data_IF_413444266371
#
_entry.id   IF_413444266371
#
_cell.length_a   1.000
_cell.length_b   1.000
_cell.length_c   1.000
_cell.angle_alpha   90.00
_cell.angle_beta   90.00
_cell.angle_gamma   90.00
#
_symmetry.space_group_name_H-M   'P 1'
#
loop_
_entity.id
_entity.type
_entity.pdbx_description
1 polymer ?
#
# COMPACT_ATOMS: atom_id res chain seq x y z
N UNK A 1 -31.30 3.80 57.94
CA UNK A 1 -32.31 3.17 56.90
C UNK A 1 -31.95 2.60 56.27
N UNK A 2 -31.77 0.87 56.11
CA UNK A 2 -31.30 0.21 55.21
C UNK A 2 -32.46 0.50 53.81
N UNK A 3 -31.80 -0.67 52.70
CA UNK A 3 -32.56 -1.63 51.59
C UNK A 3 -32.19 -2.08 50.88
N UNK A 4 -31.67 -3.05 50.43
CA UNK A 4 -30.97 -3.83 49.13
C UNK A 4 -30.53 -2.98 47.98
N UNK A 5 -29.40 -4.28 47.23
CA UNK A 5 -28.82 -5.07 47.59
C UNK A 5 -29.28 -6.21 46.27
N UNK A 6 -29.20 -5.79 45.24
CA UNK A 6 -28.97 -7.04 43.91
C UNK A 6 -27.71 -7.42 43.72
N UNK A 7 -27.35 -8.45 44.17
CA UNK A 7 -27.05 -9.32 43.41
C UNK A 7 -27.58 -10.17 42.31
N UNK A 8 -27.29 -10.37 41.37
CA UNK A 8 -28.33 -11.97 40.64
C UNK A 8 -27.51 -12.80 40.14
N UNK A 9 -27.39 -14.34 40.70
CA UNK A 9 -26.62 -15.56 41.18
C UNK A 9 -26.33 -16.39 39.22
N UNK A 10 -25.32 -16.66 39.05
CA UNK A 10 -24.80 -17.74 38.61
C UNK A 10 -25.89 -19.05 37.52
N UNK A 11 -26.04 -19.23 36.30
CA UNK A 11 -26.51 -20.33 36.50
C UNK A 11 -25.38 -21.11 34.81
N UNK A 12 -25.27 -21.89 35.87
CA UNK A 12 -24.17 -22.99 34.93
C UNK A 12 -25.07 -24.13 34.01
N UNK A 13 -24.65 -24.32 32.64
CA UNK A 13 -25.12 -25.58 32.13
C UNK A 13 -23.45 -25.94 31.64
N UNK A 14 -23.54 -27.04 31.47
CA UNK A 14 -22.33 -27.80 30.98
C UNK A 14 -23.24 -29.35 29.91
N UNK A 15 -22.84 -29.26 28.72
CA UNK A 15 -23.31 -30.38 28.01
C UNK A 15 -21.91 -30.65 26.52
N UNK A 16 -21.13 -31.51 26.95
CA UNK A 16 -19.96 -32.09 25.86
C UNK A 16 -20.56 -33.07 25.30
N UNK A 17 -19.91 -32.60 23.93
CA UNK A 17 -19.73 -33.70 22.85
C UNK A 17 -18.90 -33.62 21.78
N UNK A 18 -17.90 -34.90 22.30
CA UNK A 18 -16.44 -35.28 21.43
C UNK A 18 -16.93 -35.43 19.27
N UNK A 19 -16.24 -34.99 18.74
CA UNK A 19 -15.86 -35.98 17.80
C UNK A 19 -14.95 -35.34 16.85
N UNK A 20 -13.82 -36.48 16.55
CA UNK A 20 -12.51 -36.53 15.83
C UNK A 20 -12.94 -37.49 14.11
N UNK A 21 -13.28 -37.10 13.22
CA UNK A 21 -12.61 -37.70 12.52
C UNK A 21 -11.43 -37.66 11.42
N UNK A 22 -10.81 -38.43 11.72
CA UNK A 22 -9.84 -39.06 10.85
C UNK A 22 -9.91 -39.20 9.78
N UNK A 23 -9.14 -38.71 8.59
CA UNK A 23 -8.90 -39.63 6.80
C UNK A 23 -7.67 -39.12 6.74
N UNK A 24 -6.45 -39.92 6.96
CA UNK A 24 -5.72 -40.90 6.69
C UNK A 24 -5.69 -40.49 4.78
N UNK A 25 -4.09 -40.34 4.48
CA UNK A 25 -3.86 -40.94 3.08
C UNK A 25 -4.51 -40.54 1.65
N UNK A 26 -3.07 -39.52 1.13
CA UNK A 26 -2.46 -40.61 -0.39
C UNK A 26 -1.21 -40.54 -0.04
N UNK A 27 0.11 -41.18 -0.18
CA UNK A 27 1.75 -41.59 -0.03
C UNK A 27 1.90 -41.28 -1.73
N UNK A 28 2.96 -41.02 -2.25
CA UNK A 28 3.77 -41.46 -3.03
C UNK A 28 3.95 -40.86 -4.43
N UNK A 29 4.90 -40.48 -4.72
CA UNK A 29 5.04 -40.12 -6.39
C UNK A 29 6.31 -39.65 -6.73
N UNK A 30 7.47 -39.98 -6.42
CA UNK A 30 9.11 -39.80 -6.77
C UNK A 30 8.79 -40.80 -8.15
N UNK A 31 9.67 -39.78 -8.85
CA UNK A 31 9.84 -40.15 -10.72
C UNK A 31 10.18 -39.08 -11.05
N UNK A 32 11.65 -39.34 -10.66
CA UNK A 32 13.02 -38.35 -12.46
C UNK A 32 13.16 -39.69 -12.64
N UNK A 33 13.05 -39.68 -14.15
CA UNK A 33 13.97 -39.85 -15.23
C UNK A 33 14.49 -38.74 -16.09
N UNK A 34 15.64 -38.56 -16.16
CA UNK A 34 16.30 -37.73 -17.34
C UNK A 34 16.50 -38.92 -17.94
N UNK A 35 16.64 -38.71 -19.55
CA UNK A 35 17.40 -38.58 -20.14
C UNK A 35 17.58 -37.81 -21.48
N UNK A 36 18.42 -36.83 -21.92
CA UNK A 36 19.18 -36.30 -23.18
C UNK A 36 18.96 -35.95 -24.12
N UNK A 37 19.23 -35.36 -24.73
CA UNK A 37 19.12 -33.91 -25.61
C UNK A 37 18.63 -34.88 -26.98
N UNK A 38 17.88 -34.75 -27.89
CA UNK A 38 17.76 -34.86 -29.14
C UNK A 38 17.86 -33.56 -30.05
N UNK A 39 19.19 -33.23 -30.12
CA UNK A 39 19.40 -32.52 -31.48
C UNK A 39 19.15 -32.74 -32.76
N UNK A 40 18.05 -32.02 -32.89
CA UNK A 40 17.79 -31.66 -34.32
C UNK A 40 18.27 -30.58 -35.09
N UNK A 41 18.90 -30.64 -35.75
CA UNK A 41 19.50 -30.10 -36.49
C UNK A 41 18.97 -29.55 -37.59
N UNK A 42 18.36 -28.21 -38.10
CA UNK A 42 17.56 -27.76 -39.38
C UNK A 42 18.31 -26.99 -39.52
N UNK A 43 18.80 -27.27 -40.69
CA UNK A 43 19.52 -26.54 -41.94
C UNK A 43 18.26 -25.98 -42.73
N UNK A 44 18.61 -24.27 -42.32
CA UNK A 44 17.48 -23.43 -42.63
C UNK A 44 18.44 -23.16 -44.07
N UNK A 45 17.79 -22.94 -45.46
CA UNK A 45 18.71 -22.45 -46.24
C UNK A 45 18.35 -20.92 -46.90
N UNK A 46 19.98 -20.19 -46.84
CA UNK A 46 19.82 -18.97 -47.15
C UNK A 46 19.01 -18.67 -48.14
N UNK A 47 17.95 -18.16 -48.10
CA UNK A 47 17.28 -17.32 -49.07
C UNK A 47 17.35 -15.47 -49.11
N UNK A 48 18.04 -14.89 -50.20
CA UNK A 48 18.53 -13.55 -50.40
C UNK A 48 17.01 -12.34 -50.51
N UNK A 49 17.25 -11.65 -49.85
CA UNK A 49 16.25 -10.53 -49.46
C UNK A 49 15.37 -9.99 -50.70
N UNK A 50 14.19 -10.02 -50.15
CA UNK A 50 13.22 -8.98 -50.79
C UNK A 50 13.18 -8.40 -50.10
N UNK A 51 13.19 -6.70 -50.96
CA UNK A 51 13.01 -5.47 -50.27
C UNK A 51 11.78 -5.19 -49.60
N UNK A 52 12.14 -5.32 -48.08
CA UNK A 52 10.68 -4.60 -47.36
C UNK A 52 10.58 -2.68 -48.40
N UNK A 53 9.27 -2.55 -47.90
CA UNK A 53 8.94 -0.73 -47.72
C UNK A 53 9.46 -0.01 -46.33
N UNK A 54 9.87 0.91 -46.59
CA UNK A 54 10.53 1.69 -45.23
C UNK A 54 9.71 2.09 -44.63
N UNK A 55 9.43 1.41 -43.44
CA UNK A 55 8.96 1.64 -41.95
C UNK A 55 9.50 2.88 -41.47
N UNK A 56 8.12 3.41 -41.07
CA UNK A 56 8.28 5.19 -40.76
C UNK A 56 8.83 4.88 -39.13
N UNK A 57 9.83 5.07 -38.72
CA UNK A 57 10.43 4.89 -37.09
C UNK A 57 9.49 5.51 -36.23
N UNK A 58 8.94 4.93 -35.55
CA UNK A 58 8.47 5.26 -34.42
C UNK A 58 9.19 6.35 -33.47
N UNK A 59 8.67 8.07 -33.14
CA UNK A 59 9.70 8.46 -32.38
C UNK A 59 10.41 7.73 -31.49
N UNK A 60 11.70 7.28 -30.73
CA UNK A 60 12.15 6.93 -29.61
C UNK A 60 11.68 8.00 -28.55
N UNK A 61 11.46 7.63 -27.39
CA UNK A 61 11.51 8.91 -26.60
C UNK A 61 12.90 9.06 -25.75
N UNK A 62 12.84 10.22 -25.85
CA UNK A 62 14.13 11.19 -25.95
C UNK A 62 14.59 11.18 -24.36
N UNK A 63 15.58 11.01 -24.27
CA UNK A 63 16.40 10.93 -22.87
C UNK A 63 15.29 12.04 -22.34
N UNK A 64 14.59 11.27 -20.93
CA UNK A 64 14.14 11.86 -19.74
C UNK A 64 15.38 12.22 -19.00
N UNK A 65 15.13 14.21 -18.57
CA UNK A 65 16.30 15.00 -18.07
C UNK A 65 16.90 13.69 -16.83
N UNK A 66 17.91 13.45 -16.47
CA UNK A 66 18.62 12.75 -15.08
C UNK A 66 18.17 13.64 -14.21
N UNK A 67 17.06 13.45 -12.84
CA UNK A 67 16.86 13.92 -11.93
C UNK A 67 18.33 13.95 -11.30
N UNK A 68 19.01 14.89 -10.51
CA UNK A 68 20.36 14.72 -9.70
C UNK A 68 19.59 14.14 -8.24
N UNK A 69 20.36 13.00 -8.12
CA UNK A 69 19.96 12.63 -6.26
C UNK A 69 20.04 13.76 -5.43
N UNK A 70 19.43 13.41 -4.66
CA UNK A 70 19.21 13.76 -3.06
C UNK A 70 17.56 14.15 -2.98
N UNK A 71 17.56 14.39 -1.59
CA UNK A 71 16.30 14.98 -0.83
C UNK A 71 15.86 15.91 -1.79
N UNK A 72 15.00 16.29 -2.32
CA UNK A 72 13.59 17.35 -3.04
C UNK A 72 12.40 17.25 -2.46
N UNK A 73 11.98 18.38 -1.49
CA UNK A 73 10.76 18.34 -0.66
C UNK A 73 10.39 19.44 -1.92
N UNK A 74 10.66 19.73 -3.18
CA UNK A 74 9.60 21.02 -3.79
C UNK A 74 10.25 20.52 -5.18
N UNK A 75 9.92 18.62 -5.85
CA UNK A 75 10.50 18.90 -6.77
C UNK A 75 9.37 18.07 -7.16
N UNK A 76 8.94 18.85 -8.94
CA UNK A 76 7.62 18.81 -9.64
C UNK A 76 6.69 17.74 -9.70
N UNK A 77 7.86 16.56 -9.30
CA UNK A 77 7.36 15.19 -9.18
C UNK A 77 5.69 15.10 -8.32
N UNK A 78 6.31 15.64 -7.00
CA UNK A 78 5.13 16.08 -5.91
C UNK A 78 3.65 16.26 -6.99
N UNK A 79 3.82 17.66 -6.93
CA UNK A 79 2.35 18.39 -7.50
C UNK A 79 2.16 17.87 -9.10
N UNK A 80 3.04 17.15 -9.70
CA UNK A 80 2.62 16.68 -11.01
C UNK A 80 1.60 15.72 -11.09
N UNK A 81 2.02 14.65 -9.98
CA UNK A 81 1.03 13.50 -9.87
C UNK A 81 -0.17 13.82 -8.60
N UNK A 82 -0.16 14.84 -8.44
CA UNK A 82 -0.85 15.11 -7.14
C UNK A 82 -2.85 14.61 -8.04
N UNK A 83 -3.27 14.76 -8.94
CA UNK A 83 -4.06 14.62 -10.01
C UNK A 83 -4.57 12.85 -9.84
N UNK A 84 -3.25 11.81 -9.44
CA UNK A 84 -3.53 10.85 -9.58
C UNK A 84 -3.85 10.11 -8.37
N UNK A 85 -3.71 10.83 -7.45
CA UNK A 85 -4.46 10.39 -5.80
C UNK A 85 -6.06 10.56 -6.25
N UNK A 86 -6.49 9.66 -5.65
CA UNK A 86 -7.77 9.09 -5.57
C UNK A 86 -8.60 10.70 -4.21
N UNK A 87 -9.68 11.54 -4.96
CA UNK A 87 -9.79 11.97 -4.62
C UNK A 87 -10.79 12.27 -3.05
N UNK A 88 -10.40 12.92 -2.12
CA UNK A 88 -11.35 12.92 -0.54
C UNK A 88 -12.77 13.01 -0.99
N UNK A 89 -13.58 11.64 -0.13
CA UNK A 89 -14.77 11.46 0.14
C UNK A 89 -15.78 12.96 0.20
N UNK A 90 -15.89 13.86 0.30
CA UNK A 90 -16.53 14.71 0.59
C UNK A 90 -16.22 15.82 -0.64
N UNK A 91 -17.70 16.38 -1.23
CA UNK A 91 -17.59 17.12 -2.14
C UNK A 91 -17.04 18.58 -1.77
N UNK A 92 -16.20 19.15 -2.79
CA UNK A 92 -15.67 20.31 -2.55
C UNK A 92 -14.56 20.30 -1.57
N UNK A 93 -14.03 19.34 -1.35
CA UNK A 93 -12.66 18.83 -0.78
C UNK A 93 -11.69 18.62 -2.04
N UNK A 94 -10.52 18.54 -1.62
CA UNK A 94 -9.21 18.26 -2.24
C UNK A 94 -7.87 17.74 -1.49
N UNK A 95 -6.75 17.75 -2.66
CA UNK A 95 -5.62 17.40 -1.86
C UNK A 95 -4.49 18.78 -2.13
N UNK A 96 -4.12 19.52 -1.33
CA UNK A 96 -2.63 20.09 -1.38
C UNK A 96 -1.65 19.42 -0.64
N UNK A 97 -0.55 19.89 -1.34
CA UNK A 97 0.94 19.25 -0.58
C UNK A 97 1.70 20.87 0.47
N UNK A 98 1.77 20.33 1.21
CA UNK A 98 2.45 21.64 2.44
C UNK A 98 3.99 21.32 2.22
N UNK A 99 4.72 20.87 2.02
CA UNK A 99 6.37 20.42 1.84
C UNK A 99 6.65 19.58 2.78
N UNK A 100 5.74 18.31 3.53
CA UNK A 100 6.15 17.47 4.28
C UNK A 100 6.42 16.22 3.01
N UNK A 101 7.65 15.90 3.06
CA UNK A 101 8.14 14.80 1.80
C UNK A 101 9.96 14.53 2.32
N UNK A 102 10.36 13.38 1.91
CA UNK A 102 11.54 13.05 1.90
C UNK A 102 11.78 12.63 0.37
N UNK A 103 10.70 13.03 -0.38
CA UNK A 103 11.47 13.05 -1.94
C UNK A 103 12.41 12.99 -2.30
N UNK A 104 13.04 11.72 -3.09
CA UNK A 104 14.35 11.62 -3.81
C UNK A 104 14.27 10.60 -5.15
N UNK A 105 14.66 10.85 -6.16
CA UNK A 105 14.84 10.44 -7.34
C UNK A 105 15.37 9.51 -7.84
N UNK A 106 16.38 9.15 -6.46
CA UNK A 106 17.21 7.91 -6.35
C UNK A 106 17.03 6.93 -4.85
N UNK A 107 16.33 7.33 -4.18
CA UNK A 107 15.97 6.06 -3.30
C UNK A 107 14.29 5.18 -3.28
N UNK A 108 14.68 3.66 -3.05
CA UNK A 108 14.15 2.92 -3.21
C UNK A 108 12.77 3.42 -2.90
N UNK A 109 12.48 3.99 -1.64
CA UNK A 109 11.06 4.13 -1.47
C UNK A 109 11.50 5.99 -0.73
N UNK A 110 10.25 6.85 -1.42
CA UNK A 110 10.65 8.18 -0.98
C UNK A 110 8.82 8.25 -0.73
N UNK A 111 8.54 9.34 -0.47
CA UNK A 111 7.26 9.99 -0.24
C UNK A 111 7.11 11.11 -0.24
N UNK A 112 5.67 11.61 -0.08
CA UNK A 112 5.14 13.17 -0.20
C UNK A 112 3.99 13.13 0.91
N UNK A 113 3.73 13.44 1.46
CA UNK A 113 2.30 13.56 2.37
C UNK A 113 1.10 14.75 2.06
N UNK A 114 0.19 14.72 1.49
CA UNK A 114 -0.81 16.02 0.98
C UNK A 114 -1.94 15.60 2.14
N UNK A 115 -2.42 17.02 2.25
CA UNK A 115 -3.57 17.30 3.34
C UNK A 115 -5.24 17.33 2.45
N UNK A 116 -5.72 16.95 3.38
CA UNK A 116 -7.67 17.78 2.54
C UNK A 116 -7.46 18.94 3.20
N UNK A 117 -7.87 19.52 1.81
CA UNK A 117 -7.83 21.15 2.05
C UNK A 117 -10.40 21.40 1.70
N UNK A 118 -10.05 22.46 2.35
CA UNK A 118 -11.91 22.68 1.97
C UNK A 118 -12.75 21.53 3.29
N UNK A 119 -12.09 20.60 3.91
CA UNK A 119 -12.37 20.48 5.18
C UNK A 119 -12.65 21.30 6.58
N UNK A 120 -13.61 20.87 7.46
CA UNK A 120 -13.83 21.33 8.62
C UNK A 120 -13.41 20.52 9.59
N UNK A 121 -13.21 19.20 9.68
CA UNK A 121 -12.50 18.06 10.18
C UNK A 121 -11.52 18.40 11.52
N UNK A 122 -11.87 18.38 12.76
CA UNK A 122 -10.56 18.64 13.13
C UNK A 122 -9.32 17.53 13.20
N UNK A 123 -9.64 16.50 13.17
CA UNK A 123 -8.63 15.30 12.26
C UNK A 123 -8.84 15.52 10.72
N UNK A 124 -8.02 16.25 10.42
CA UNK A 124 -7.63 16.39 8.96
C UNK A 124 -7.58 14.93 8.08
N UNK A 125 -8.02 14.77 7.13
CA UNK A 125 -7.67 13.58 6.25
C UNK A 125 -6.28 13.98 5.50
N UNK A 126 -5.05 12.87 5.17
CA UNK A 126 -4.19 12.88 4.47
C UNK A 126 -4.17 11.26 3.41
N UNK A 127 -3.50 11.66 2.84
CA UNK A 127 -2.51 10.61 1.58
C UNK A 127 -1.19 10.90 1.67
N UNK A 128 -0.99 9.77 2.08
CA UNK A 128 0.61 9.48 1.85
C UNK A 128 1.20 8.95 0.01
N UNK A 129 1.64 9.66 -0.95
CA UNK A 129 1.99 9.80 -1.90
C UNK A 129 3.15 8.84 -1.62
N UNK A 130 3.68 7.82 -2.62
CA UNK A 130 4.49 7.12 -2.40
C UNK A 130 5.21 7.01 -4.10
N UNK A 131 6.87 6.83 -4.03
CA UNK A 131 7.56 6.98 -5.52
C UNK A 131 8.79 6.13 -4.78
N UNK A 132 9.18 5.56 -6.27
CA UNK A 132 10.86 4.50 -6.23
C UNK A 132 11.06 5.30 -7.62
N UNK A 133 12.57 5.72 -6.95
CA UNK A 133 13.24 6.41 -7.81
C UNK A 133 12.68 7.41 -8.71
N UNK A 134 12.19 8.23 -8.54
CA UNK A 134 11.38 9.10 -8.85
C UNK A 134 9.79 8.71 -9.59
N UNK A 135 9.81 7.74 -9.70
CA UNK A 135 8.25 6.83 -10.08
C UNK A 135 7.22 7.12 -9.37
N UNK A 136 5.77 7.88 -9.47
CA UNK A 136 4.95 7.93 -8.87
C UNK A 136 4.13 6.28 -8.74
N UNK A 137 4.31 5.76 -7.55
CA UNK A 137 3.46 4.38 -7.52
C UNK A 137 2.22 4.51 -6.89
N UNK A 138 1.48 5.65 -6.44
CA UNK A 138 0.24 5.66 -5.86
C UNK A 138 -0.10 6.11 -4.66
N UNK A 139 -0.45 5.49 -4.11
CA UNK A 139 -0.96 5.88 -2.14
C UNK A 139 -0.91 4.56 -1.07
N UNK A 140 -0.64 4.94 -0.35
CA UNK A 140 -0.64 4.22 0.91
C UNK A 140 -1.35 3.62 1.25
N UNK A 141 -2.51 3.61 1.22
CA UNK A 141 -4.05 3.69 1.61
C UNK A 141 -4.53 4.04 0.40
N UNK A 142 -6.17 2.96 0.47
CA UNK A 142 -6.96 3.58 -0.46
C UNK A 142 -7.83 4.37 -0.28
N UNK A 143 -7.99 4.33 1.12
CA UNK A 143 -8.97 5.37 1.58
C UNK A 143 -8.88 6.37 1.99
N UNK A 144 -8.68 7.90 2.42
CA UNK A 144 -8.28 8.86 3.05
C UNK A 144 -7.94 8.29 4.39
N UNK A 145 -7.01 8.58 5.38
CA UNK A 145 -6.64 8.69 6.50
C UNK A 145 -6.56 9.64 7.55
N UNK A 146 -5.92 9.87 8.59
CA UNK A 146 -5.20 10.41 9.29
C UNK A 146 -4.01 10.32 10.02
N UNK A 147 -2.77 10.10 9.03
CA UNK A 147 -1.78 9.67 8.87
C UNK A 147 -0.91 10.65 9.34
N UNK A 148 0.56 10.62 10.30
CA UNK A 148 1.67 10.96 10.73
C UNK A 148 2.69 10.36 10.93
N UNK A 149 3.44 11.18 9.25
CA UNK A 149 4.80 10.46 9.25
C UNK A 149 5.99 10.26 10.80
N UNK A 150 6.48 9.14 10.84
CA UNK A 150 7.28 9.62 12.21
C UNK A 150 8.76 9.18 11.98
N UNK A 151 8.90 8.95 11.02
CA UNK A 151 10.55 8.71 10.53
C UNK A 151 10.63 8.34 8.90
N UNK A 152 11.51 8.15 8.07
CA UNK A 152 11.54 7.75 7.08
C UNK A 152 12.85 8.02 6.69
N UNK A 153 13.45 6.81 5.57
CA UNK A 153 14.55 6.98 5.01
C UNK A 153 14.70 6.57 3.26
N UNK A 154 15.76 6.34 2.76
CA UNK A 154 15.73 6.11 1.15
C UNK A 154 15.07 4.81 1.19
N UNK A 155 14.60 3.65 2.02
CA UNK A 155 13.82 2.66 1.33
C UNK A 155 12.78 2.01 2.22
N UNK A 156 12.16 3.15 3.69
CA UNK A 156 11.20 3.15 3.93
C UNK A 156 10.54 3.85 4.72
N UNK A 157 9.11 4.27 5.11
CA UNK A 157 8.35 5.07 5.46
C UNK A 157 7.65 4.81 6.66
N UNK A 158 7.45 4.83 7.90
CA UNK A 158 7.08 5.01 9.26
C UNK A 158 5.85 6.00 9.85
N UNK A 159 4.76 5.64 9.95
CA UNK A 159 3.59 6.41 10.37
C UNK A 159 2.98 6.02 10.81
N UNK A 160 2.55 6.60 11.67
CA UNK A 160 1.33 6.34 12.68
C UNK A 160 -0.40 6.66 11.93
N UNK A 161 -1.50 6.03 11.80
CA UNK A 161 -2.43 6.05 11.37
C UNK A 161 -3.58 6.23 12.27
N UNK A 162 -4.54 7.37 12.45
CA UNK A 162 -5.81 7.13 13.25
C UNK A 162 -6.85 6.20 12.97
N UNK A 163 -6.85 4.96 14.05
CA UNK A 163 -8.58 3.79 13.48
C UNK A 163 -9.41 4.52 14.08
N UNK A 164 -9.97 5.36 13.05
CA UNK A 164 -11.12 5.71 13.12
C UNK A 164 -12.38 4.97 13.55
N UNK A 165 -12.95 3.50 13.03
CA UNK A 165 -13.22 2.36 13.26
C UNK A 165 -13.31 1.94 14.91
N UNK A 166 -11.67 1.56 15.35
CA UNK A 166 -11.59 2.11 16.65
C UNK A 166 -12.63 2.67 17.47
N UNK A 167 -12.06 4.27 17.45
CA UNK A 167 -12.61 5.57 17.74
C UNK A 167 -14.01 5.09 18.03
N UNK A 168 -14.78 5.26 16.94
CA UNK A 168 -16.60 5.06 17.03
C UNK A 168 -16.91 4.25 17.19
N UNK A 169 -16.05 2.72 18.03
CA UNK A 169 -16.41 1.89 18.34
C UNK A 169 -16.57 1.77 19.99
N UNK A 170 -15.67 2.82 20.72
CA UNK A 170 -15.52 3.34 21.80
C UNK A 170 -16.02 4.70 22.28
N UNK A 171 -16.79 5.82 21.19
CA UNK A 171 -17.07 6.02 20.81
C UNK A 171 -15.96 7.62 21.68
N UNK A 172 -15.00 7.67 21.17
CA UNK A 172 -14.23 8.23 21.48
C UNK A 172 -14.41 9.71 21.08
N UNK A 173 -13.70 10.83 22.17
CA UNK A 173 -13.67 12.22 21.51
C UNK A 173 -12.60 12.53 20.69
N UNK A 174 -12.46 13.22 19.48
CA UNK A 174 -11.66 14.09 19.03
C UNK A 174 -10.02 13.79 19.80
N UNK A 175 -10.13 14.86 20.86
CA UNK A 175 -9.15 14.91 21.53
C UNK A 175 -8.32 13.89 22.17
N UNK A 176 -8.79 12.68 21.81
CA UNK A 176 -8.24 11.35 22.77
C UNK A 176 -7.90 10.43 21.21
N UNK A 177 -8.16 11.14 19.87
CA UNK A 177 -7.22 10.38 19.34
C UNK A 177 -5.54 10.06 19.02
N UNK A 178 -4.93 10.33 19.95
CA UNK A 178 -3.53 9.98 20.02
C UNK A 178 -4.21 8.78 20.38
N UNK A 179 -4.31 7.98 21.33
CA UNK A 179 -4.85 6.60 22.25
C UNK A 179 -5.13 5.47 20.89
N UNK A 180 -5.43 5.85 19.58
CA UNK A 180 -6.52 4.98 18.77
C UNK A 180 -5.56 5.02 17.44
N UNK A 181 -4.10 5.69 17.59
CA UNK A 181 -3.30 5.43 16.23
C UNK A 181 -2.14 4.37 16.62
N UNK A 182 -2.29 4.01 15.53
CA UNK A 182 -1.90 2.48 14.73
C UNK A 182 -0.55 2.37 14.07
N UNK A 183 0.74 1.69 14.31
CA UNK A 183 1.66 1.78 13.71
C UNK A 183 1.49 1.19 12.34
N UNK A 184 1.80 1.85 11.50
CA UNK A 184 2.03 1.76 9.70
C UNK A 184 3.07 2.04 9.07
N UNK A 185 3.53 1.25 8.83
CA UNK A 185 5.19 1.12 7.71
C UNK A 185 4.69 0.79 6.59
N UNK A 186 5.68 1.50 5.29
CA UNK A 186 6.16 1.34 4.17
C UNK A 186 7.72 0.34 3.79
N UNK A 187 7.82 -0.04 3.15
CA UNK A 187 9.05 -0.47 2.78
C UNK A 187 8.93 -1.16 1.60
N UNK A 188 10.55 -0.94 0.43
CA UNK A 188 10.25 -1.42 -0.54
C UNK A 188 10.80 -2.80 -0.37
N UNK A 189 10.52 -3.58 -1.01
CA UNK A 189 10.59 -5.23 -1.20
C UNK A 189 11.80 -5.63 -2.08
N UNK A 190 11.76 -5.00 -2.94
CA UNK A 190 12.63 -5.19 -4.66
C UNK A 190 12.19 -5.28 -5.63
N UNK A 191 10.52 -5.57 -5.64
CA UNK A 191 9.42 -5.14 -6.59
C UNK A 191 8.56 -4.42 -6.10
N UNK A 192 7.98 -4.55 -4.93
CA UNK A 192 7.21 -3.26 -4.55
C UNK A 192 7.23 -2.78 -3.44
N UNK A 193 6.14 -1.73 -2.86
CA UNK A 193 6.06 -1.20 -1.68
C UNK A 193 5.08 -2.33 -0.97
N UNK A 194 5.28 -2.68 0.35
CA UNK A 194 5.30 -3.74 1.11
C UNK A 194 4.62 -2.99 2.53
N UNK A 195 3.37 -2.97 2.94
CA UNK A 195 2.76 -2.65 4.11
C UNK A 195 2.52 -3.14 5.22
N UNK A 196 3.83 -2.92 6.40
CA UNK A 196 3.39 -3.69 8.04
C UNK A 196 2.78 -2.92 8.76
N UNK A 197 1.78 -3.84 9.44
CA UNK A 197 0.71 -3.04 10.08
C UNK A 197 -0.64 -3.19 9.74
N UNK A 198 -1.96 -2.85 10.18
CA UNK A 198 -3.01 -3.07 10.22
C UNK A 198 -3.25 -1.78 9.04
N UNK A 199 -3.95 -1.57 7.98
CA UNK A 199 -4.15 -0.06 7.02
C UNK A 199 -5.75 -0.10 7.75
N UNK A 200 -5.80 1.27 8.95
CA UNK A 200 -7.39 1.14 9.34
C UNK A 200 -8.00 1.76 8.53
N UNK A 201 -9.81 1.99 8.63
CA UNK A 201 -10.19 2.62 7.23
C UNK A 201 -10.63 2.07 6.51
N UNK A 202 -10.62 1.05 5.79
CA UNK A 202 -10.22 0.67 4.56
C UNK A 202 -11.78 0.13 4.23
N UNK A 203 -12.36 0.08 4.81
CA UNK A 203 -13.67 -0.57 4.68
C UNK A 203 -13.61 -2.36 3.95
N UNK A 204 -14.60 -3.11 3.93
CA UNK A 204 -14.59 -4.55 3.67
C UNK A 204 -13.80 -4.89 2.73
N UNK A 205 -13.14 -4.44 1.66
CA UNK A 205 -12.34 -5.38 0.82
C UNK A 205 -10.80 -4.26 -0.10
N UNK A 206 -10.52 -3.38 0.71
CA UNK A 206 -9.40 -2.70 -0.07
C UNK A 206 -7.87 -3.36 0.22
N UNK A 207 -7.55 -4.10 -1.32
CA UNK A 207 -6.30 -4.41 -1.35
C UNK A 207 -5.89 -3.38 -2.45
N UNK A 208 -4.46 -2.92 -1.56
CA UNK A 208 -3.78 -1.95 -2.62
C UNK A 208 -3.25 -2.45 -3.70
N UNK A 209 -3.47 -1.93 -4.48
CA UNK A 209 -2.65 -2.41 -6.25
C UNK A 209 -0.98 -2.10 -6.09
N UNK A 210 -0.37 -2.97 -5.83
CA UNK A 210 1.13 -2.64 -5.76
C UNK A 210 1.83 -3.68 -6.97
#
# INVERSE_FOLDING_TARGET
>A
MAILGYASTRAAAALTVFLPLLLSACAGGSGTPAPEPLTSTVTATVSAPVAAPTGIAAPSPGPTPTEACGVDPQASAIPDNLWQVPPPAARGEGWEYYGQSNYDPCAELSYALVWVTGSTHPLKQSQLMLFHRGDYLGVGALAPQSMYVTEADSESVHTRVVDFEAMERDQAPNAEAERYRTDLSFWWNGEKVEAIGKIPNQGPAATIPH
#
